data_IF_753770665950
#
_entry.id   IF_753770665950
#
_cell.length_a   1.000
_cell.length_b   1.000
_cell.length_c   1.000
_cell.angle_alpha   90.00
_cell.angle_beta   90.00
_cell.angle_gamma   90.00
#
_symmetry.space_group_name_H-M   'P 1'
#
loop_
_entity.id
_entity.type
_entity.pdbx_description
1 polymer ?
#
# COMPACT_ATOMS: atom_id res chain seq x y z
N UNK A 1 -19.90 -3.95 9.37
CA UNK A 1 -19.20 -3.44 8.41
C UNK A 1 -18.34 -3.96 7.37
N UNK A 2 -19.03 -3.90 6.11
CA UNK A 2 -18.29 -4.45 4.78
C UNK A 2 -17.10 -3.50 4.63
N UNK A 3 -16.20 -3.28 4.97
CA UNK A 3 -15.03 -1.93 4.93
C UNK A 3 -14.57 -2.20 3.55
N UNK A 4 -13.96 -4.17 3.24
CA UNK A 4 -13.47 -3.99 1.63
C UNK A 4 -14.66 -3.69 0.78
N UNK A 5 -15.86 -3.92 0.37
CA UNK A 5 -17.12 -3.77 -0.62
C UNK A 5 -16.47 -1.63 -0.72
N UNK A 6 -16.21 -0.78 0.46
CA UNK A 6 -16.32 0.35 0.28
C UNK A 6 -14.73 0.57 -0.04
N UNK A 7 -13.86 -0.32 0.06
CA UNK A 7 -12.34 0.39 -0.65
C UNK A 7 -12.66 0.39 -1.99
N UNK A 8 -12.67 -1.06 -1.99
CA UNK A 8 -13.18 -1.29 -3.64
C UNK A 8 -13.98 -0.29 -4.41
N UNK A 9 -15.38 0.19 -4.11
CA UNK A 9 -15.70 0.96 -4.99
C UNK A 9 -15.33 2.79 -4.44
N UNK A 10 -14.51 3.04 -3.80
CA UNK A 10 -14.02 4.51 -3.62
C UNK A 10 -12.51 4.03 -4.80
N UNK A 11 -11.73 3.12 -4.92
CA UNK A 11 -11.18 3.37 -6.12
C UNK A 11 -11.65 3.22 -7.22
N UNK A 12 -12.91 2.97 -7.13
CA UNK A 12 -13.77 3.04 -8.45
C UNK A 12 -14.44 4.74 -8.88
N UNK A 13 -14.80 5.47 -7.59
CA UNK A 13 -15.19 6.25 -7.58
C UNK A 13 -13.90 7.43 -7.85
N UNK A 14 -12.71 7.27 -7.09
CA UNK A 14 -11.46 7.73 -7.56
C UNK A 14 -10.77 8.43 -8.69
N UNK A 15 -11.17 6.68 -9.92
CA UNK A 15 -11.16 6.45 -11.15
C UNK A 15 -11.87 7.61 -12.00
N UNK A 16 -13.20 7.56 -11.72
CA UNK A 16 -14.42 7.92 -12.24
C UNK A 16 -14.01 9.57 -12.36
N UNK A 17 -13.70 9.96 -11.44
CA UNK A 17 -14.10 11.28 -10.71
C UNK A 17 -12.56 12.12 -10.94
N UNK A 18 -11.09 11.23 -11.81
CA UNK A 18 -9.98 11.26 -12.27
C UNK A 18 -8.95 11.82 -10.65
N UNK A 19 -9.44 11.36 -9.80
CA UNK A 19 -8.33 11.53 -8.68
C UNK A 19 -8.02 10.21 -8.90
N UNK A 20 -6.17 10.52 -8.36
CA UNK A 20 -4.93 9.60 -8.31
C UNK A 20 -4.59 9.31 -6.81
N UNK A 21 -5.14 7.85 -6.66
CA UNK A 21 -4.54 7.88 -5.11
C UNK A 21 -3.33 7.89 -5.10
N UNK A 22 -2.41 8.70 -3.93
CA UNK A 22 -1.32 8.83 -3.50
C UNK A 22 -1.16 7.41 -2.76
N UNK A 23 0.47 7.40 -2.11
CA UNK A 23 1.09 6.18 -1.30
C UNK A 23 0.20 5.97 -0.10
N UNK A 24 -0.43 6.73 0.30
CA UNK A 24 -0.68 6.68 1.57
C UNK A 24 -2.43 5.92 0.99
N UNK A 25 -3.29 6.46 0.62
CA UNK A 25 -4.43 5.80 -0.36
C UNK A 25 -3.90 4.16 -0.45
N UNK A 26 -2.99 3.58 -1.03
CA UNK A 26 -2.46 3.02 -1.20
C UNK A 26 -2.18 2.08 -0.13
N UNK A 27 -1.84 2.64 0.93
CA UNK A 27 -1.12 1.90 1.45
C UNK A 27 -2.10 1.46 3.18
N UNK A 28 -3.64 2.13 3.01
CA UNK A 28 -4.65 2.07 3.67
C UNK A 28 -5.25 0.43 3.28
N UNK A 29 -5.02 0.51 1.89
CA UNK A 29 -6.07 -0.75 0.92
C UNK A 29 -4.73 -1.80 1.66
N UNK A 30 -3.45 -1.82 1.09
CA UNK A 30 -2.81 -2.67 1.03
C UNK A 30 -3.05 -3.35 2.43
N UNK A 31 -3.08 -2.44 3.83
CA UNK A 31 -2.83 -2.80 4.73
C UNK A 31 -3.94 -3.27 5.50
N UNK A 32 -5.09 -3.01 5.15
CA UNK A 32 -6.67 -3.38 5.27
C UNK A 32 -6.76 -4.98 5.09
N UNK A 33 -5.95 -4.97 3.55
CA UNK A 33 -6.38 -6.46 2.50
C UNK A 33 -5.60 -7.52 3.48
N UNK A 34 -4.13 -7.31 4.20
CA UNK A 34 -3.30 -8.02 4.56
C UNK A 34 -3.79 -8.44 6.07
N UNK A 35 -4.13 -7.61 6.54
CA UNK A 35 -4.92 -7.57 8.23
C UNK A 35 -6.27 -8.40 7.82
N UNK A 36 -6.78 -8.63 6.46
CA UNK A 36 -7.81 -9.87 6.58
C UNK A 36 -7.55 -10.69 5.87
N UNK A 37 -6.44 -11.18 5.69
CA UNK A 37 -5.43 -12.20 5.14
C UNK A 37 -6.11 -12.67 3.84
N UNK A 38 -6.73 -11.37 3.24
CA UNK A 38 -6.48 -11.24 1.23
C UNK A 38 -5.58 -11.32 0.51
N UNK A 39 -4.48 -10.74 0.96
CA UNK A 39 -3.36 -10.60 0.28
C UNK A 39 -3.00 -11.24 -1.16
N UNK A 40 -3.76 -12.12 -1.22
CA UNK A 40 -3.79 -13.04 -2.59
C UNK A 40 -5.00 -12.05 -3.88
N UNK A 41 -6.07 -11.25 -3.29
CA UNK A 41 -6.69 -10.47 -3.75
C UNK A 41 -6.29 -9.35 -3.90
N UNK A 42 -5.47 -8.85 -3.41
CA UNK A 42 -5.27 -7.62 -3.36
C UNK A 42 -4.63 -6.43 -4.90
N UNK A 43 -4.01 -7.73 -5.66
CA UNK A 43 -3.92 -6.96 -7.13
C UNK A 43 -5.23 -7.06 -7.96
N UNK A 44 -6.52 -7.48 -7.62
CA UNK A 44 -7.49 -7.36 -7.84
C UNK A 44 -8.03 -5.71 -7.35
N UNK A 45 -7.80 -6.13 -6.50
CA UNK A 45 -8.34 -4.00 -5.72
C UNK A 45 -7.64 -3.56 -6.43
N UNK A 46 -6.39 -3.62 -6.29
CA UNK A 46 -5.16 -2.06 -6.72
C UNK A 46 -5.36 -1.99 -8.30
N UNK A 47 -6.01 -2.98 -9.30
CA UNK A 47 -5.99 -2.84 -10.58
C UNK A 47 -6.96 -1.54 -11.28
N UNK A 48 -7.51 -0.82 -10.39
CA UNK A 48 -8.09 0.40 -10.92
C UNK A 48 -7.02 1.51 -9.97
N UNK A 49 -5.63 1.13 -10.17
CA UNK A 49 -4.69 2.47 -9.75
C UNK A 49 -3.66 1.90 -10.79
N UNK A 50 -2.73 3.05 -11.73
CA UNK A 50 -2.16 3.09 -12.32
C UNK A 50 -0.34 2.63 -11.05
N UNK A 51 -0.29 1.40 -11.29
CA UNK A 51 1.05 0.89 -10.22
C UNK A 51 2.25 0.62 -10.39
N UNK A 52 2.40 1.81 -11.99
CA UNK A 52 3.56 1.68 -12.34
C UNK A 52 4.04 2.88 -12.64
N UNK A 53 3.50 3.52 -11.88
CA UNK A 53 4.18 5.05 -11.80
C UNK A 53 4.49 5.44 -10.10
N UNK A 54 5.45 6.28 -10.15
CA UNK A 54 6.19 6.57 -9.06
C UNK A 54 5.21 7.13 -7.72
N UNK A 55 5.41 6.20 -6.98
CA UNK A 55 4.79 6.71 -5.53
C UNK A 55 5.00 8.42 -5.15
N UNK A 56 3.88 8.75 -4.84
CA UNK A 56 3.69 10.19 -4.17
C UNK A 56 3.41 10.51 -2.62
N UNK A 57 3.37 11.39 -1.94
CA UNK A 57 2.94 11.01 -1.12
C UNK A 57 2.66 12.22 -0.55
N UNK A 58 1.09 12.46 -0.41
CA UNK A 58 0.42 14.18 -0.83
C UNK A 58 -0.23 14.27 0.33
N UNK A 59 -0.34 13.42 1.57
CA UNK A 59 -0.32 14.05 2.91
C UNK A 59 0.35 14.84 3.97
N UNK A 60 0.33 15.88 4.46
CA UNK A 60 1.16 16.66 5.09
C UNK A 60 2.11 15.49 6.42
N UNK A 61 3.18 15.76 6.73
CA UNK A 61 3.72 15.18 7.63
C UNK A 61 3.36 15.00 8.87
N UNK A 62 2.83 16.33 9.27
CA UNK A 62 1.87 16.37 10.45
C UNK A 62 1.21 15.32 10.89
N UNK A 63 0.54 15.20 9.93
CA UNK A 63 -0.83 13.63 10.09
C UNK A 63 0.05 12.69 10.60
N UNK A 64 1.12 12.22 10.20
CA UNK A 64 1.73 11.05 10.29
C UNK A 64 2.48 11.42 11.63
N UNK A 65 2.50 12.59 12.43
CA UNK A 65 3.05 12.46 13.94
C UNK A 65 1.86 12.22 14.79
N UNK A 66 1.09 13.06 14.66
CA UNK A 66 -0.66 12.73 15.45
C UNK A 66 -1.22 11.80 15.02
N UNK A 67 -1.74 11.36 13.91
CA UNK A 67 -2.31 9.76 13.59
C UNK A 67 -1.18 8.78 13.69
N UNK A 68 -0.11 8.72 13.15
CA UNK A 68 0.76 7.60 13.27
C UNK A 68 1.14 7.06 11.65
N UNK A 69 1.79 6.04 10.97
CA UNK A 69 1.56 5.66 9.88
C UNK A 69 0.97 4.06 9.85
N UNK A 70 0.44 3.95 8.54
CA UNK A 70 0.42 2.26 8.61
C UNK A 70 1.47 1.15 8.35
N UNK A 71 1.64 0.01 8.23
CA UNK A 71 2.84 -0.52 7.70
C UNK A 71 3.29 -0.92 6.68
N UNK A 72 2.41 -0.81 5.82
CA UNK A 72 2.89 -0.24 4.47
C UNK A 72 3.32 0.85 3.72
N UNK A 73 3.24 1.77 4.55
CA UNK A 73 3.67 3.59 4.40
C UNK A 73 4.80 3.76 5.33
N UNK A 74 4.86 3.16 6.65
CA UNK A 74 6.47 3.30 6.82
C UNK A 74 7.65 1.71 6.72
N UNK A 75 6.69 1.23 5.84
CA UNK A 75 7.99 0.36 5.17
C UNK A 75 8.30 0.25 4.19
N UNK A 76 7.77 1.42 3.56
CA UNK A 76 8.28 2.12 1.89
C UNK A 76 8.99 3.61 2.22
N UNK A 77 9.39 4.11 3.27
CA UNK A 77 9.84 5.22 3.64
C UNK A 77 10.99 5.06 3.05
N UNK A 78 12.27 4.08 3.96
CA UNK A 78 13.41 4.15 3.66
C UNK A 78 13.90 3.86 1.61
N UNK A 79 12.80 3.47 1.29
CA UNK A 79 13.00 3.27 -0.73
C UNK A 79 12.93 4.76 -1.17
N UNK A 80 11.83 5.60 -0.69
CA UNK A 80 11.71 7.22 -0.63
C UNK A 80 12.64 7.63 -0.45
N UNK A 81 12.97 7.51 0.10
CA UNK A 81 14.87 8.35 0.62
C UNK A 81 15.77 8.24 -0.15
N UNK A 82 15.84 6.53 -0.47
CA UNK A 82 16.82 6.02 -1.13
C UNK A 82 16.68 6.31 -3.00
N UNK A 83 15.90 7.19 -3.31
CA UNK A 83 15.69 7.11 -4.81
C UNK A 83 16.64 7.42 -5.62
N UNK A 84 17.64 7.84 -5.47
CA UNK A 84 19.21 8.11 -5.99
C UNK A 84 19.60 6.60 -7.06
N UNK A 85 18.99 5.76 -6.42
CA UNK A 85 19.71 4.25 -6.82
C UNK A 85 18.78 3.70 -8.08
N UNK A 86 17.48 3.96 -8.07
CA UNK A 86 16.66 2.72 -8.85
C UNK A 86 15.38 3.80 -9.02
N UNK A 87 14.28 3.94 -9.75
CA UNK A 87 12.61 4.08 -10.23
C UNK A 87 12.11 3.14 -9.17
N UNK A 88 11.58 3.98 -8.19
CA UNK A 88 10.85 2.93 -7.55
C UNK A 88 9.21 3.75 -8.01
N UNK A 89 8.49 1.98 -8.06
CA UNK A 89 7.19 2.12 -8.43
C UNK A 89 6.30 1.81 -7.26
N UNK A 90 4.79 1.57 -7.68
CA UNK A 90 4.04 1.05 -6.57
C UNK A 90 4.28 -0.35 -6.59
N UNK A 91 4.00 -0.92 -7.87
CA UNK A 91 4.14 -2.11 -7.85
C UNK A 91 5.41 -3.06 -7.20
N UNK A 92 6.42 -2.07 -7.57
CA UNK A 92 7.83 -2.99 -6.47
C UNK A 92 7.68 -2.94 -5.36
N UNK A 93 6.99 -1.18 -4.90
CA UNK A 93 7.09 -1.10 -2.86
C UNK A 93 6.30 -2.10 -2.40
N UNK A 94 4.66 -2.64 -3.17
CA UNK A 94 3.58 -3.94 -2.59
C UNK A 94 4.68 -5.18 -3.41
N UNK A 95 5.42 -5.46 -4.17
CA UNK A 95 6.27 -6.94 -4.11
C UNK A 95 7.12 -7.01 -2.90
N UNK A 96 8.20 -5.83 -2.37
CA UNK A 96 8.98 -6.37 -1.19
C UNK A 96 8.05 -6.38 -0.06
N UNK A 97 6.97 -5.36 0.08
CA UNK A 97 6.08 -5.35 1.43
C UNK A 97 5.70 -6.80 1.48
N UNK A 98 4.75 -7.39 0.25
CA UNK A 98 4.08 -8.75 0.48
C UNK A 98 5.16 -10.12 0.64
N UNK A 99 6.55 -10.04 0.06
CA UNK A 99 7.23 -10.83 0.39
C UNK A 99 8.33 -10.88 1.66
N UNK A 100 7.88 -9.54 2.45
CA UNK A 100 8.69 -9.53 4.18
C UNK A 100 7.23 -10.04 5.00
N UNK A 101 6.32 -9.36 4.67
CA UNK A 101 4.95 -9.94 5.26
C UNK A 101 5.03 -11.96 4.89
N UNK A 102 5.21 -12.36 3.97
CA UNK A 102 4.76 -13.59 3.81
C UNK A 102 6.25 -14.52 4.39
N UNK A 103 7.28 -13.99 4.61
CA UNK A 103 8.57 -14.48 5.34
C UNK A 103 8.27 -14.50 6.82
N UNK A 104 7.75 -13.39 7.26
CA UNK A 104 6.92 -13.11 8.89
C UNK A 104 6.50 -14.47 9.26
N UNK A 105 6.00 -14.92 8.45
CA UNK A 105 4.48 -15.90 8.83
C UNK A 105 5.56 -17.47 8.44
N UNK A 106 6.70 -17.52 7.85
CA UNK A 106 7.43 -18.83 7.61
C UNK A 106 8.61 -18.71 9.37
N UNK A 107 8.91 -17.63 9.65
CA UNK A 107 9.80 -18.14 10.97
C UNK A 107 9.62 -18.63 11.84
N UNK A 108 8.28 -19.17 12.11
CA UNK A 108 7.24 -19.51 13.25
C UNK A 108 7.77 -21.20 13.08
N UNK A 109 8.16 -21.52 11.76
CA UNK A 109 8.47 -22.93 11.77
C UNK A 109 9.47 -24.05 11.87
N UNK A 110 10.53 -22.92 12.54
CA UNK A 110 11.84 -23.54 12.84
C UNK A 110 12.21 -23.85 14.09
N UNK A 111 11.02 -24.57 14.78
CA UNK A 111 11.21 -25.16 16.34
C UNK A 111 10.56 -26.47 16.64
#
# INVERSE_FOLDING_TARGET
MSLLWDLHLTLEHMKHEKVVPDLVTCGCIVDAYLDRRLGRNLYFALNKMNLNDSPVVLTDPFVFEVLGKGDFHASSEAFLEFRRQREWTYRKLISIYLKKQYRRNQIFWNY
#
